data_IF_722700383178
#
_entry.id   IF_722700383178
#
_cell.length_a   1.000
_cell.length_b   1.000
_cell.length_c   1.000
_cell.angle_alpha   90.00
_cell.angle_beta   90.00
_cell.angle_gamma   90.00
#
_symmetry.space_group_name_H-M   'P 1'
#
loop_
_entity.id
_entity.type
_entity.pdbx_description
1 polymer ?
#
# COMPACT_ATOMS: atom_id res chain seq x y z
N UNK A 1 4.94 -0.93 11.25
CA UNK A 1 3.89 -1.77 11.71
C UNK A 1 2.68 -1.91 10.69
N UNK A 2 2.01 -0.87 10.29
CA UNK A 2 0.60 -1.50 8.97
C UNK A 2 1.70 -2.94 8.41
N UNK A 3 2.09 -2.96 7.93
CA UNK A 3 2.61 -3.98 6.73
C UNK A 3 2.81 -5.41 7.77
N UNK A 4 3.26 -5.28 9.30
CA UNK A 4 3.15 -6.31 9.71
C UNK A 4 1.74 -6.82 9.84
N UNK A 5 0.94 -5.95 10.52
CA UNK A 5 -0.46 -6.60 10.36
C UNK A 5 -0.78 -6.76 8.57
N UNK A 6 -0.82 -6.29 7.83
CA UNK A 6 -1.50 -6.72 6.40
C UNK A 6 -0.21 -7.83 5.85
N UNK A 7 0.53 -8.25 6.24
CA UNK A 7 1.02 -9.86 6.07
C UNK A 7 0.21 -10.78 6.51
N UNK A 8 -0.51 -10.78 7.49
CA UNK A 8 -1.45 -11.87 8.03
C UNK A 8 -2.37 -12.59 7.21
N UNK A 9 -3.27 -11.89 5.99
CA UNK A 9 -3.66 -13.02 5.43
C UNK A 9 -2.90 -13.38 4.29
N UNK A 10 -1.39 -13.28 3.92
CA UNK A 10 -1.07 -13.99 3.24
C UNK A 10 -0.20 -14.73 3.85
N UNK A 11 0.31 -14.75 5.15
CA UNK A 11 0.55 -15.91 6.26
C UNK A 11 -0.53 -17.14 6.48
N UNK A 12 -1.81 -16.54 6.05
CA UNK A 12 -2.78 -17.76 6.79
C UNK A 12 -3.54 -18.14 5.33
N UNK A 13 -3.75 -17.05 4.56
CA UNK A 13 -4.09 -17.49 3.02
C UNK A 13 -3.40 -18.35 2.25
N UNK A 14 -1.90 -18.10 2.11
CA UNK A 14 -1.24 -19.06 1.25
C UNK A 14 -0.07 -19.31 1.74
N UNK A 15 -0.08 -19.38 2.91
CA UNK A 15 1.28 -20.23 4.35
C UNK A 15 2.60 -19.33 4.06
N UNK A 16 2.42 -18.08 3.14
CA UNK A 16 3.44 -17.82 3.17
C UNK A 16 4.30 -17.23 3.81
N UNK A 17 5.97 -17.10 3.86
CA UNK A 17 6.79 -17.05 4.62
C UNK A 17 6.37 -15.61 5.66
N UNK A 18 6.85 -15.65 6.47
CA UNK A 18 6.59 -14.01 7.76
C UNK A 18 7.30 -12.99 6.38
N UNK A 19 8.39 -13.30 6.10
CA UNK A 19 8.65 -11.85 5.71
C UNK A 19 8.68 -11.85 4.11
N UNK A 20 8.33 -12.70 3.32
CA UNK A 20 8.07 -12.62 2.21
C UNK A 20 6.58 -11.90 2.07
N UNK A 21 5.50 -12.00 3.09
CA UNK A 21 4.01 -12.04 3.29
C UNK A 21 4.67 -10.36 3.58
N UNK A 22 5.35 -9.99 4.15
CA UNK A 22 5.80 -8.85 4.79
C UNK A 22 6.68 -7.91 3.55
N UNK A 23 7.29 -8.11 3.11
CA UNK A 23 8.18 -7.69 1.88
C UNK A 23 6.43 -7.36 0.97
N UNK A 24 5.60 -8.35 0.61
CA UNK A 24 4.97 -8.07 -0.20
C UNK A 24 3.41 -7.20 0.00
N UNK A 25 3.77 -6.79 1.58
CA UNK A 25 2.42 -6.19 2.26
C UNK A 25 3.07 -4.29 1.50
N UNK A 26 4.70 -4.15 2.53
CA UNK A 26 5.19 -3.46 2.24
C UNK A 26 4.98 -2.64 0.44
N UNK A 27 5.31 -3.36 -0.13
CA UNK A 27 5.52 -3.44 -1.38
C UNK A 27 4.03 -2.66 -2.18
N UNK A 28 3.08 -3.52 -1.96
CA UNK A 28 1.58 -2.50 -2.18
C UNK A 28 1.41 -1.57 -1.51
N UNK A 29 1.68 -1.71 -0.25
CA UNK A 29 1.24 -0.21 0.55
C UNK A 29 2.72 0.88 -0.34
N UNK A 30 3.46 0.88 -0.57
CA UNK A 30 3.98 2.49 -0.71
C UNK A 30 3.83 2.33 -2.64
N UNK A 31 2.69 1.21 -3.13
CA UNK A 31 2.49 1.09 -4.57
C UNK A 31 3.98 0.80 -5.84
N UNK A 32 4.82 0.10 -5.28
CA UNK A 32 6.04 -0.34 -5.68
C UNK A 32 5.83 -1.89 -6.74
N UNK A 33 4.76 -2.25 -6.24
CA UNK A 33 4.19 -3.24 -6.95
C UNK A 33 5.24 -4.86 -7.46
N UNK A 34 6.43 -5.09 -6.56
CA UNK A 34 7.56 -5.99 -6.61
C UNK A 34 6.39 -6.84 -5.93
N UNK A 35 6.83 -8.14 -6.23
CA UNK A 35 6.20 -9.52 -6.18
C UNK A 35 7.08 -10.04 -5.42
N UNK A 36 6.89 -10.70 -4.63
CA UNK A 36 8.07 -12.31 -4.02
C UNK A 36 6.99 -13.90 -4.00
N UNK A 37 6.09 -13.15 -4.31
CA UNK A 37 4.91 -14.34 -5.03
C UNK A 37 5.17 -15.00 -6.19
N UNK A 38 5.00 -16.05 -6.97
CA UNK A 38 5.43 -17.14 -8.22
C UNK A 38 3.79 -17.61 -8.79
N UNK A 39 2.90 -17.45 -9.75
CA UNK A 39 1.78 -17.64 -9.81
C UNK A 39 0.58 -17.36 -9.33
N UNK A 40 1.37 -16.01 -9.70
CA UNK A 40 -0.24 -15.09 -9.28
C UNK A 40 -1.87 -15.20 -9.82
N UNK A 41 -1.55 -15.80 -11.19
CA UNK A 41 -2.97 -16.14 -11.66
C UNK A 41 -3.92 -17.16 -11.17
N UNK A 42 -2.82 -18.59 -10.51
CA UNK A 42 -3.50 -19.38 -9.75
C UNK A 42 -3.58 -19.19 -8.25
N UNK A 43 -3.89 -17.81 -7.91
CA UNK A 43 -3.52 -17.30 -6.27
C UNK A 43 -4.91 -17.50 -6.24
N UNK A 44 -5.70 -17.90 -4.60
CA UNK A 44 -6.93 -17.54 -4.48
C UNK A 44 -7.80 -15.92 -4.83
N UNK A 45 -8.15 -16.18 -5.56
CA UNK A 45 -9.21 -14.69 -5.69
C UNK A 45 -9.11 -13.77 -4.19
N UNK A 46 -8.85 -14.05 -2.83
CA UNK A 46 -9.54 -13.22 -1.82
C UNK A 46 -7.62 -12.39 -1.65
N UNK A 47 -6.79 -13.27 -1.94
CA UNK A 47 -5.90 -13.02 -1.74
C UNK A 47 -5.21 -11.74 -2.99
N UNK A 48 -5.75 -12.24 -4.44
CA UNK A 48 -5.31 -11.20 -5.07
C UNK A 48 -6.19 -9.86 -4.97
N UNK A 49 -7.76 -10.12 -4.37
CA UNK A 49 -8.01 -8.76 -4.17
C UNK A 49 -7.52 -8.35 -2.72
N UNK A 50 -6.55 -8.70 -1.85
CA UNK A 50 -6.05 -8.73 -0.90
C UNK A 50 -4.90 -7.28 -1.28
N UNK A 51 -3.60 -7.76 -2.47
CA UNK A 51 -3.27 -7.11 -3.36
C UNK A 51 -3.75 -6.17 -3.81
N UNK A 52 -5.06 -6.17 -4.74
CA UNK A 52 -5.39 -4.96 -5.41
C UNK A 52 -5.67 -3.86 -3.95
N UNK A 53 -6.59 -4.02 -2.81
CA UNK A 53 -6.33 -3.46 -1.72
C UNK A 53 -5.40 -2.69 -1.11
N UNK A 54 -4.63 -3.64 -0.42
CA UNK A 54 -3.01 -2.65 -0.31
C UNK A 54 -2.52 -1.83 -1.17
N UNK A 55 -2.77 -2.14 -2.66
CA UNK A 55 -2.25 -1.21 -3.70
C UNK A 55 -3.10 0.24 -3.30
N UNK A 56 -4.47 0.02 -3.68
CA UNK A 56 -5.31 1.02 -3.83
C UNK A 56 -5.26 1.92 -2.60
N UNK A 57 -5.16 1.41 -1.17
CA UNK A 57 -4.98 2.05 0.12
C UNK A 57 -3.60 2.63 0.23
N UNK A 58 -1.96 2.51 -0.33
CA UNK A 58 -0.71 2.86 -0.98
C UNK A 58 -1.21 4.24 -1.84
N UNK A 59 -2.21 4.20 -2.83
CA UNK A 59 -2.32 4.98 -3.84
C UNK A 59 -3.30 6.10 -3.33
N UNK A 60 -4.31 5.79 -2.70
CA UNK A 60 -4.79 7.09 -1.42
C UNK A 60 -4.22 7.89 -0.75
N UNK A 61 -3.11 7.15 0.20
CA UNK A 61 -2.03 7.60 0.31
C UNK A 61 -1.42 8.42 0.19
N UNK A 62 -0.62 8.15 -1.34
CA UNK A 62 0.19 9.24 -1.48
C UNK A 62 -0.65 10.50 -2.53
N UNK A 63 -2.13 10.39 -2.69
CA UNK A 63 -2.42 11.03 -3.27
C UNK A 63 -3.25 12.36 -2.16
N UNK A 64 -3.46 11.62 -1.05
CA UNK A 64 -3.72 12.46 0.33
C UNK A 64 -2.97 13.53 0.98
N UNK A 65 -1.63 13.14 0.65
CA UNK A 65 -0.26 13.36 0.98
C UNK A 65 0.02 14.55 0.22
N UNK A 66 0.30 14.10 -0.79
CA UNK A 66 0.45 15.41 -1.94
C UNK A 66 -0.90 16.57 -1.96
N UNK A 67 -2.26 16.27 -1.79
CA UNK A 67 -3.25 17.29 -1.90
C UNK A 67 -2.62 17.98 -0.42
N UNK A 68 -2.19 17.41 0.78
CA UNK A 68 -2.44 18.31 2.23
C UNK A 68 -0.79 18.80 1.91
N UNK A 69 0.09 18.31 1.44
CA UNK A 69 1.56 19.30 0.72
C UNK A 69 1.04 20.90 -0.04
N UNK A 70 0.54 20.51 -1.04
CA UNK A 70 0.20 21.63 -1.61
C UNK A 70 -0.71 22.40 -1.14
N UNK A 71 -1.94 22.38 -0.22
CA UNK A 71 -2.76 23.33 0.36
C UNK A 71 -2.16 23.91 1.47
N UNK A 72 -1.31 23.07 2.10
CA UNK A 72 -0.25 24.08 2.71
C UNK A 72 0.68 25.50 1.97
N UNK A 73 0.89 25.30 0.76
CA UNK A 73 1.61 26.16 -0.05
C UNK A 73 1.15 27.10 -0.38
N UNK A 74 -0.15 26.32 -0.83
CA UNK A 74 -1.03 27.64 -1.51
C UNK A 74 -1.87 28.19 -0.23
N UNK A 75 -2.14 27.59 0.93
CA UNK A 75 -2.73 28.92 2.03
C UNK A 75 -1.53 29.41 2.29
N UNK A 76 -0.20 29.21 2.57
CA UNK A 76 0.74 30.28 3.03
C UNK A 76 1.01 31.53 2.14
N UNK A 77 0.54 31.36 0.52
CA UNK A 77 0.53 32.32 -0.30
C UNK A 77 -0.72 33.28 -0.24
N UNK A 78 -1.28 33.04 0.33
CA UNK A 78 -2.52 33.83 0.58
C UNK A 78 -2.92 34.33 1.54
N UNK A 79 -2.16 33.69 3.07
CA UNK A 79 -2.00 34.27 4.03
C UNK A 79 -0.63 35.79 4.31
N UNK A 80 -0.14 35.78 3.43
CA UNK A 80 1.00 36.65 3.73
C UNK A 80 1.35 37.55 2.10
N UNK A 81 0.00 37.73 1.43
CA UNK A 81 0.30 38.53 0.49
C UNK A 81 -0.93 39.80 0.51
N UNK A 82 -1.28 39.74 1.61
CA UNK A 82 -2.03 40.78 2.06
C UNK A 82 -0.79 42.04 2.84
#
# INVERSE_FOLDING_TARGET
MLSASGAFPYVLGIGAGYLDAYFETMSGFTTTGITMFTGLDSMPRSILFWRSLTQWVGGLGILTFFLAVSSRILGGHLLFGA
#
